data_IF_484227681612
#
_entry.id   IF_484227681612
#
_cell.length_a   1.000
_cell.length_b   1.000
_cell.length_c   1.000
_cell.angle_alpha   90.00
_cell.angle_beta   90.00
_cell.angle_gamma   90.00
#
_symmetry.space_group_name_H-M   'P 1'
#
loop_
_entity.id
_entity.type
_entity.pdbx_description
1 polymer ?
#
# COMPACT_ATOMS: atom_id res chain seq x y z
N UNK A 1 15.90 -4.90 24.32
CA UNK A 1 15.47 -6.17 25.53
C UNK A 1 15.47 -7.48 24.23
N UNK A 2 16.24 -8.84 24.93
CA UNK A 2 15.74 -9.68 23.78
C UNK A 2 14.78 -10.62 24.42
N UNK A 3 13.75 -10.77 23.58
CA UNK A 3 12.33 -11.73 23.83
C UNK A 3 11.93 -12.92 23.02
N UNK A 4 11.56 -13.53 23.75
CA UNK A 4 11.44 -14.45 22.31
C UNK A 4 9.88 -14.92 21.80
N UNK A 5 10.31 -14.92 20.57
CA UNK A 5 8.71 -15.10 19.43
C UNK A 5 7.63 -15.77 19.78
N UNK A 6 6.67 -14.96 19.50
CA UNK A 6 5.34 -16.00 19.78
C UNK A 6 4.17 -15.73 18.53
N UNK A 7 4.11 -16.30 17.82
CA UNK A 7 2.76 -16.18 16.99
C UNK A 7 1.40 -16.15 17.55
N UNK A 8 0.48 -14.47 17.25
CA UNK A 8 -0.55 -14.35 17.28
C UNK A 8 -1.54 -14.81 16.15
N UNK A 9 -2.31 -15.43 16.18
CA UNK A 9 -3.19 -15.77 15.27
C UNK A 9 -4.40 -14.52 14.75
N UNK A 10 -3.84 -13.36 14.47
CA UNK A 10 -4.42 -12.24 14.20
C UNK A 10 -3.83 -11.09 13.57
N UNK A 11 -4.84 -10.46 12.19
CA UNK A 11 -4.37 -9.22 11.64
C UNK A 11 -5.10 -7.57 12.47
N UNK A 12 -4.32 -6.80 12.50
CA UNK A 12 -4.56 -5.36 12.84
C UNK A 12 -4.68 -4.49 12.17
N UNK A 13 -4.13 -4.98 10.94
CA UNK A 13 -4.22 -4.22 9.42
C UNK A 13 -2.55 -3.05 9.43
N UNK A 14 -2.39 -3.09 10.49
CA UNK A 14 -1.01 -2.25 11.04
C UNK A 14 -0.31 -3.52 11.38
N UNK A 15 1.30 -3.35 11.57
CA UNK A 15 2.24 -4.03 12.27
C UNK A 15 2.32 -4.27 13.65
N UNK A 16 1.96 -4.90 14.38
CA UNK A 16 1.77 -4.86 15.92
C UNK A 16 2.55 -5.84 16.62
N UNK A 17 3.03 -5.51 17.41
CA UNK A 17 3.57 -6.44 18.37
C UNK A 17 2.78 -6.01 20.08
N UNK A 18 3.11 -7.17 21.09
CA UNK A 18 1.90 -7.48 22.37
C UNK A 18 3.15 -7.78 23.15
N UNK A 19 3.36 -6.86 24.03
CA UNK A 19 4.32 -7.24 25.33
C UNK A 19 3.08 -7.50 26.36
N UNK A 20 4.03 -7.94 27.71
CA UNK A 20 3.99 -7.84 29.19
C UNK A 20 4.13 -6.62 29.76
N UNK A 21 3.55 -6.67 30.39
CA UNK A 21 3.20 -5.52 31.02
C UNK A 21 4.52 -5.20 32.06
N UNK A 22 5.47 -6.15 32.52
CA UNK A 22 6.28 -6.06 33.33
C UNK A 22 7.64 -5.88 32.69
N UNK A 23 7.36 -6.36 30.74
CA UNK A 23 8.65 -6.15 29.78
C UNK A 23 8.26 -4.75 29.24
N UNK A 24 7.09 -3.99 29.79
CA UNK A 24 7.03 -2.85 28.89
C UNK A 24 7.47 -1.55 30.19
N UNK A 25 7.45 -2.05 30.93
CA UNK A 25 7.90 -1.18 32.30
C UNK A 25 9.41 -1.16 32.28
N UNK A 26 10.22 -2.30 31.79
CA UNK A 26 11.68 -2.55 31.89
C UNK A 26 12.29 -2.13 30.86
N UNK A 27 11.95 -1.81 29.72
CA UNK A 27 11.69 -0.98 28.13
C UNK A 27 11.40 0.25 28.58
N UNK A 28 10.69 0.67 29.20
CA UNK A 28 10.29 2.35 29.21
C UNK A 28 9.38 2.70 28.23
N UNK A 29 8.54 1.90 27.69
CA UNK A 29 7.39 2.21 26.74
C UNK A 29 6.04 1.94 27.22
N UNK A 30 4.94 2.36 26.64
CA UNK A 30 3.57 2.16 26.64
C UNK A 30 2.73 1.53 25.45
N UNK A 31 1.81 1.27 25.58
CA UNK A 31 0.52 1.09 24.48
C UNK A 31 0.57 2.41 23.70
N UNK A 32 0.79 2.00 22.79
CA UNK A 32 0.71 2.76 21.22
C UNK A 32 2.28 3.87 20.66
N UNK A 33 3.27 3.09 21.76
CA UNK A 33 4.67 3.27 21.21
C UNK A 33 5.14 2.23 20.48
N UNK A 34 6.41 2.69 19.87
CA UNK A 34 6.85 1.90 18.83
C UNK A 34 8.00 1.27 19.15
N UNK A 35 7.97 -0.49 18.86
CA UNK A 35 9.23 -0.76 19.12
C UNK A 35 10.20 -1.58 17.31
N UNK A 36 10.93 -1.67 17.54
CA UNK A 36 12.02 -1.68 16.25
C UNK A 36 11.89 -3.32 16.61
N UNK A 37 11.33 -4.19 16.16
CA UNK A 37 11.56 -5.48 15.94
C UNK A 37 12.93 -6.13 15.14
N UNK A 38 14.21 -6.53 15.61
CA UNK A 38 15.39 -6.95 15.13
C UNK A 38 15.33 -8.29 15.43
N UNK A 39 15.84 -8.95 13.91
CA UNK A 39 16.07 -10.36 14.54
C UNK A 39 17.25 -10.35 12.30
N UNK A 40 17.67 -11.38 12.46
CA UNK A 40 19.14 -11.79 11.54
C UNK A 40 18.24 -11.61 10.09
N UNK A 41 17.33 -11.96 10.11
CA UNK A 41 16.29 -12.24 8.32
C UNK A 41 15.74 -10.66 8.22
N UNK A 42 15.59 -9.61 8.95
CA UNK A 42 14.67 -8.63 8.96
C UNK A 42 14.50 -8.02 10.45
N UNK A 43 14.10 -6.67 9.62
CA UNK A 43 13.80 -5.12 10.88
C UNK A 43 12.74 -5.13 10.36
N UNK A 44 11.81 -5.21 11.63
CA UNK A 44 10.47 -3.90 11.55
C UNK A 44 10.39 -3.27 12.84
N UNK A 45 9.06 -1.94 12.27
CA UNK A 45 8.93 -1.79 13.36
C UNK A 45 7.33 -2.11 13.59
N UNK A 46 7.27 -2.20 14.47
CA UNK A 46 5.37 -2.30 15.15
C UNK A 46 5.17 -1.41 16.36
N UNK A 47 3.61 -1.13 15.96
CA UNK A 47 2.80 -0.52 17.16
C UNK A 47 2.48 -1.43 18.35
N UNK A 48 2.66 -0.76 19.63
CA UNK A 48 3.09 -1.53 20.64
C UNK A 48 1.65 -1.78 21.24
N UNK A 49 1.32 -2.95 21.72
CA UNK A 49 0.06 -3.01 22.32
C UNK A 49 0.74 -3.79 24.17
N UNK A 50 0.03 -3.92 24.94
CA UNK A 50 -0.19 -4.21 26.19
C UNK A 50 -0.97 -5.58 26.52
N UNK A 51 -0.39 -6.44 27.20
CA UNK A 51 -1.42 -7.23 28.21
C UNK A 51 -0.71 -8.03 29.23
N UNK A 52 -1.52 -8.58 30.09
CA UNK A 52 -1.23 -9.39 31.17
C UNK A 52 -1.82 -11.03 31.29
N UNK A 53 -1.73 -11.46 30.45
CA UNK A 53 -2.52 -12.75 29.93
C UNK A 53 -1.83 -13.35 28.60
N UNK A 54 -1.95 -12.06 27.15
CA UNK A 54 -2.01 -13.13 25.91
C UNK A 54 -0.42 -13.48 25.65
N UNK A 55 0.55 -12.96 26.38
CA UNK A 55 1.76 -12.83 26.01
C UNK A 55 2.70 -13.31 28.08
N UNK A 56 3.42 -14.11 28.06
CA UNK A 56 4.08 -14.25 29.11
C UNK A 56 5.36 -13.24 29.23
N UNK A 57 5.62 -12.97 30.50
CA UNK A 57 7.29 -12.16 30.84
C UNK A 57 8.29 -12.96 29.85
N UNK A 58 8.83 -11.72 29.14
CA UNK A 58 9.86 -12.42 28.24
C UNK A 58 9.58 -12.68 26.78
N UNK A 59 8.30 -12.78 26.59
CA UNK A 59 7.77 -13.61 25.39
C UNK A 59 7.46 -11.90 24.45
N UNK A 60 7.63 -12.00 23.21
CA UNK A 60 6.95 -11.09 22.26
C UNK A 60 5.79 -11.53 21.45
N UNK A 61 4.55 -11.00 21.79
CA UNK A 61 3.40 -11.35 20.16
C UNK A 61 3.70 -11.04 19.15
N UNK A 62 4.09 -11.31 18.09
CA UNK A 62 3.86 -10.77 16.89
C UNK A 62 2.30 -10.96 16.02
N UNK A 63 1.46 -10.38 15.70
CA UNK A 63 0.51 -10.54 14.69
C UNK A 63 0.81 -10.72 13.77
N UNK A 64 -0.19 -11.52 12.84
CA UNK A 64 0.00 -12.27 11.74
C UNK A 64 1.33 -11.92 10.45
N UNK A 65 0.59 -9.96 10.39
CA UNK A 65 1.45 -9.66 9.12
C UNK A 65 2.65 -9.35 9.76
N UNK A 66 2.67 -9.04 10.80
CA UNK A 66 4.36 -8.51 11.72
C UNK A 66 4.99 -9.70 11.80
N UNK A 67 4.01 -10.67 11.77
CA UNK A 67 5.29 -12.15 12.17
C UNK A 67 5.76 -12.35 10.88
N UNK A 68 5.04 -12.35 9.87
CA UNK A 68 5.94 -12.78 8.28
C UNK A 68 6.62 -12.10 8.04
N UNK A 69 6.23 -10.62 8.43
CA UNK A 69 7.06 -9.55 7.80
C UNK A 69 8.41 -9.69 8.83
N UNK A 70 8.57 -9.78 10.07
CA UNK A 70 9.97 -10.01 11.01
C UNK A 70 10.43 -11.61 10.37
N UNK A 71 10.18 -12.57 9.66
CA UNK A 71 10.78 -13.56 9.08
C UNK A 71 11.12 -14.15 10.00
N UNK A 72 10.68 -14.71 11.18
CA UNK A 72 10.79 -15.39 12.78
C UNK A 72 10.17 -16.59 12.17
N UNK A 73 10.75 -17.71 13.55
CA UNK A 73 9.88 -18.89 13.92
C UNK A 73 9.61 -18.91 15.34
N UNK A 74 8.77 -18.99 15.68
CA UNK A 74 8.13 -19.49 16.85
C UNK A 74 8.95 -19.96 18.07
N UNK A 75 9.76 -19.12 19.08
CA UNK A 75 10.56 -19.37 20.19
C UNK A 75 11.56 -18.78 20.01
N UNK A 76 12.19 -18.21 18.39
CA UNK A 76 13.50 -17.60 18.13
C UNK A 76 13.36 -16.28 19.39
N UNK A 77 14.89 -15.89 19.12
CA UNK A 77 14.80 -14.20 19.98
C UNK A 77 15.10 -13.48 18.97
N UNK A 78 14.52 -12.40 19.99
CA UNK A 78 14.13 -11.54 19.00
C UNK A 78 14.84 -9.85 19.49
N UNK A 79 15.70 -8.57 18.96
CA UNK A 79 15.60 -7.30 19.83
C UNK A 79 14.91 -6.87 19.78
N UNK A 80 13.98 -6.41 20.75
CA UNK A 80 12.74 -5.19 21.26
C UNK A 80 13.33 -3.94 21.08
N UNK A 81 13.48 -3.10 20.52
CA UNK A 81 14.02 -1.61 21.20
C UNK A 81 12.94 -0.35 21.27
N UNK A 82 12.90 0.45 21.80
CA UNK A 82 11.93 1.53 21.59
C UNK A 82 12.63 2.29 20.29
N UNK A 83 11.57 2.54 19.43
CA UNK A 83 11.89 4.07 18.56
C UNK A 83 10.78 4.76 18.58
N UNK A 84 11.53 6.09 18.76
CA UNK A 84 10.64 7.54 17.93
C UNK A 84 9.62 7.29 17.27
N UNK A 85 8.33 8.17 16.95
CA UNK A 85 7.26 8.47 16.62
C UNK A 85 8.40 8.98 15.22
N UNK A 86 8.45 8.71 13.86
CA UNK A 86 8.98 9.18 12.71
C UNK A 86 8.60 10.81 12.51
N UNK A 87 9.35 11.76 11.19
CA UNK A 87 9.31 13.17 11.33
C UNK A 87 8.38 12.68 10.48
N UNK A 88 7.59 12.17 9.83
CA UNK A 88 6.66 12.12 9.42
C UNK A 88 5.35 12.40 9.65
N UNK A 89 5.29 12.00 10.98
CA UNK A 89 3.94 12.47 11.98
C UNK A 89 3.97 13.81 12.00
N UNK A 90 4.82 14.82 11.99
CA UNK A 90 4.74 16.41 11.69
C UNK A 90 3.95 17.01 10.42
N UNK A 91 4.62 16.26 9.54
CA UNK A 91 4.02 16.33 7.84
C UNK A 91 2.41 15.92 8.24
N UNK A 92 2.32 15.08 8.99
CA UNK A 92 0.79 14.93 8.89
C UNK A 92 -0.06 16.06 9.38
N UNK A 93 0.42 16.29 10.81
CA UNK A 93 0.00 17.80 11.45
C UNK A 93 0.05 18.92 10.44
N UNK A 94 0.92 19.27 9.68
CA UNK A 94 1.34 20.25 8.96
C UNK A 94 -0.18 20.39 7.94
N UNK A 95 -0.35 18.64 7.68
CA UNK A 95 -1.30 19.12 6.29
C UNK A 95 -2.87 19.13 6.91
N UNK A 96 -2.96 18.47 7.97
CA UNK A 96 -3.74 18.69 9.10
C UNK A 96 -3.97 20.36 8.92
N UNK A 97 -3.71 21.11 9.26
CA UNK A 97 -3.25 22.70 9.23
C UNK A 97 -3.72 23.26 7.79
N UNK A 98 -3.80 22.49 7.01
CA UNK A 98 -3.95 23.28 5.50
C UNK A 98 -2.80 23.38 5.04
N UNK A 99 -1.07 23.38 5.22
CA UNK A 99 -0.36 23.91 5.05
C UNK A 99 0.16 22.81 3.71
N UNK A 100 1.00 23.50 2.72
CA UNK A 100 1.34 22.21 1.56
C UNK A 100 2.70 21.63 2.54
N UNK A 101 2.83 20.42 1.48
CA UNK A 101 3.64 19.86 1.94
C UNK A 101 4.96 19.63 0.87
N UNK A 102 6.11 20.05 1.09
CA UNK A 102 7.24 20.00 0.07
C UNK A 102 7.44 18.39 -0.25
N UNK A 103 8.27 18.53 -1.67
CA UNK A 103 8.51 16.88 -2.07
C UNK A 103 9.24 15.97 -1.28
N UNK A 104 9.73 16.48 -0.60
CA UNK A 104 10.62 15.50 0.03
C UNK A 104 10.19 15.24 1.40
N UNK A 105 9.34 16.27 1.88
CA UNK A 105 8.19 16.06 3.17
C UNK A 105 7.26 14.37 3.01
N UNK A 106 6.80 15.07 1.25
CA UNK A 106 6.15 13.85 0.89
C UNK A 106 6.43 12.51 0.45
N UNK A 107 7.82 12.73 -0.08
CA UNK A 107 8.44 11.36 -0.46
C UNK A 107 9.04 10.51 1.04
N UNK A 108 9.08 11.31 2.29
CA UNK A 108 9.74 10.57 3.56
C UNK A 108 8.42 9.92 4.48
N UNK A 109 7.15 11.09 4.05
CA UNK A 109 5.82 10.36 4.35
C UNK A 109 5.44 9.12 3.95
N UNK A 110 5.74 9.26 2.57
CA UNK A 110 5.26 7.69 1.86
C UNK A 110 6.25 6.76 2.05
N UNK A 111 7.37 6.74 1.90
CA UNK A 111 7.91 5.82 2.39
C UNK A 111 7.90 5.17 3.88
N UNK A 112 7.85 6.17 4.76
CA UNK A 112 7.07 5.51 5.90
C UNK A 112 5.77 4.99 6.08
N UNK A 113 4.98 5.28 5.03
CA UNK A 113 3.70 4.70 4.84
C UNK A 113 4.19 3.16 4.60
N UNK A 114 4.63 2.72 3.67
CA UNK A 114 5.20 1.92 2.56
C UNK A 114 6.55 0.60 3.71
N UNK A 115 6.75 1.39 4.63
CA UNK A 115 7.50 0.61 5.68
C UNK A 115 6.84 0.37 7.36
N UNK A 116 5.30 0.50 6.64
CA UNK A 116 4.48 0.08 7.71
C UNK A 116 5.16 0.99 9.19
N UNK A 117 5.26 1.92 9.28
CA UNK A 117 6.03 3.02 9.89
C UNK A 117 5.09 4.08 11.04
N UNK A 118 4.09 4.11 10.23
CA UNK A 118 2.79 4.94 11.04
C UNK A 118 1.38 4.39 11.53
N UNK A 119 0.86 4.53 12.17
CA UNK A 119 0.17 4.09 13.14
C UNK A 119 -0.96 4.20 12.19
N UNK A 120 -2.78 3.32 12.37
CA UNK A 120 -3.69 3.41 11.23
C UNK A 120 -4.30 4.84 12.01
N UNK A 121 -4.10 5.00 13.49
CA UNK A 121 -4.57 6.33 13.79
C UNK A 121 -3.83 7.80 13.25
N UNK A 122 -2.85 7.21 12.81
CA UNK A 122 -1.79 8.94 12.17
C UNK A 122 -1.74 8.70 10.66
N UNK A 123 -2.48 7.58 10.10
CA UNK A 123 -2.79 7.05 8.60
C UNK A 123 -4.38 7.71 8.39
N UNK A 124 -4.94 7.27 9.54
CA UNK A 124 -6.46 7.99 9.42
C UNK A 124 -6.75 9.61 9.42
N UNK A 125 -5.75 10.41 10.52
CA UNK A 125 -5.36 11.39 10.24
C UNK A 125 -4.97 12.12 8.95
N UNK A 126 -3.71 11.16 8.24
CA UNK A 126 -3.70 11.79 7.03
C UNK A 126 -4.63 11.96 6.00
N UNK A 127 -5.38 10.85 6.17
CA UNK A 127 -6.36 10.54 4.58
C UNK A 127 -7.06 11.17 4.84
N UNK A 128 -7.91 11.72 6.36
CA UNK A 128 -8.76 13.05 6.67
C UNK A 128 -8.59 14.23 6.27
N UNK A 129 -7.16 14.72 6.61
CA UNK A 129 -6.10 16.07 5.86
C UNK A 129 -6.35 16.20 4.45
N UNK A 130 -5.97 15.26 4.04
CA UNK A 130 -6.22 14.99 2.40
C UNK A 130 -7.34 15.58 1.84
N UNK A 131 -8.85 14.75 2.34
CA UNK A 131 -9.91 14.78 1.85
C UNK A 131 -10.31 16.58 2.72
N UNK A 132 -9.93 17.15 3.68
CA UNK A 132 -10.59 17.91 4.05
C UNK A 132 -9.74 19.11 3.87
N UNK A 133 -8.40 18.87 3.34
CA UNK A 133 -7.53 19.92 2.97
C UNK A 133 -7.26 20.18 1.16
N UNK A 134 -7.35 18.93 0.66
CA UNK A 134 -6.95 18.58 -0.92
C UNK A 134 -5.16 18.20 -1.02
N UNK A 135 -4.65 18.72 -1.51
CA UNK A 135 -3.79 19.11 -2.36
C UNK A 135 -3.35 19.78 -3.66
N UNK A 136 -2.43 20.63 -4.06
CA UNK A 136 -2.82 21.54 -5.44
C UNK A 136 -1.46 20.42 -6.50
N UNK A 137 -1.33 21.00 -7.63
CA UNK A 137 -1.25 19.86 -8.48
C UNK A 137 0.34 19.36 -8.49
N UNK A 138 1.17 20.35 -7.62
CA UNK A 138 2.42 19.74 -7.51
C UNK A 138 2.66 18.72 -6.72
N UNK A 139 1.42 19.06 -5.37
CA UNK A 139 1.81 18.02 -4.22
C UNK A 139 1.14 16.72 -4.69
N UNK A 140 0.21 16.61 -5.60
CA UNK A 140 -0.04 15.57 -6.14
C UNK A 140 0.68 14.78 -7.23
N UNK A 141 1.35 15.76 -7.92
CA UNK A 141 2.57 14.98 -8.75
C UNK A 141 3.53 14.06 -8.48
N UNK A 142 3.86 14.73 -7.10
CA UNK A 142 5.03 14.94 -6.40
C UNK A 142 4.73 13.13 -5.16
N UNK A 143 2.88 13.19 -4.90
CA UNK A 143 2.63 11.87 -4.19
C UNK A 143 3.00 10.73 -5.51
N UNK A 144 1.82 11.32 -6.06
CA UNK A 144 2.54 10.25 -7.35
C UNK A 144 3.62 9.61 -7.81
N UNK A 145 4.94 9.97 -7.77
CA UNK A 145 5.95 9.95 -7.85
C UNK A 145 6.75 9.02 -6.80
N UNK A 146 6.52 9.49 -5.68
CA UNK A 146 6.98 9.03 -4.47
C UNK A 146 5.86 7.94 -4.22
N UNK A 147 4.84 7.78 -4.44
CA UNK A 147 4.34 6.06 -4.84
C UNK A 147 4.92 5.67 -5.65
N UNK A 148 5.26 5.58 -6.83
CA UNK A 148 6.17 4.76 -8.13
C UNK A 148 6.97 4.70 -7.30
N UNK A 149 7.72 5.45 -6.80
CA UNK A 149 9.58 5.20 -5.93
C UNK A 149 9.49 4.17 -5.17
N UNK A 150 8.46 3.88 -4.13
CA UNK A 150 8.20 2.68 -3.01
C UNK A 150 8.19 1.59 -3.85
N UNK A 151 8.07 1.06 -5.16
CA UNK A 151 7.14 -0.09 -5.17
C UNK A 151 8.50 -0.69 -6.29
N UNK A 152 7.77 -1.57 -7.48
CA UNK A 152 8.67 -2.35 -8.47
C UNK A 152 7.81 -1.30 -9.29
N UNK A 153 8.89 -0.80 -11.02
CA UNK A 153 8.49 -0.36 -11.80
C UNK A 153 8.74 -1.44 -12.92
N UNK A 154 7.93 -1.85 -14.05
CA UNK A 154 8.57 -2.49 -14.98
C UNK A 154 8.60 -2.04 -16.53
N UNK A 155 9.84 -2.00 -16.56
CA UNK A 155 10.39 -1.79 -17.89
C UNK A 155 9.86 -2.42 -19.61
N UNK A 156 9.82 -2.33 -20.68
CA UNK A 156 10.14 -2.83 -21.91
C UNK A 156 10.04 -2.08 -22.99
N UNK A 157 10.87 -2.67 -23.94
CA UNK A 157 11.79 -2.19 -24.87
C UNK A 157 11.18 -1.43 -25.90
N UNK A 158 9.60 -1.84 -25.87
CA UNK A 158 8.50 -1.36 -26.80
C UNK A 158 7.91 -0.17 -26.24
N UNK A 159 7.04 0.69 -26.81
CA UNK A 159 6.15 2.13 -26.02
C UNK A 159 4.67 1.13 -25.72
N UNK A 160 4.44 1.55 -24.56
CA UNK A 160 3.46 1.00 -23.55
C UNK A 160 2.66 1.91 -23.83
N UNK A 161 1.01 1.43 -24.00
CA UNK A 161 0.22 1.81 -24.04
C UNK A 161 -0.96 1.43 -22.66
N UNK A 162 -1.56 2.45 -22.18
CA UNK A 162 -2.24 2.30 -21.18
C UNK A 162 -4.52 2.74 -21.50
N UNK A 163 -5.44 2.35 -20.82
CA UNK A 163 -6.28 2.38 -20.90
C UNK A 163 -6.99 2.51 -19.13
N UNK A 164 -7.53 3.54 -18.90
CA UNK A 164 -8.26 3.96 -17.81
C UNK A 164 -9.41 4.38 -17.80
N UNK A 165 -10.66 3.92 -17.42
CA UNK A 165 -11.75 3.73 -17.06
C UNK A 165 -12.22 4.58 -15.90
N UNK A 166 -12.49 5.80 -15.49
CA UNK A 166 -12.48 6.32 -14.18
C UNK A 166 -14.09 5.33 -13.77
N UNK A 167 -13.95 4.65 -12.81
CA UNK A 167 -15.17 3.66 -12.40
C UNK A 167 -16.62 4.00 -12.22
N UNK A 168 -16.74 2.80 -11.20
CA UNK A 168 -18.69 3.14 -10.64
C UNK A 168 -19.49 3.07 -11.38
N UNK A 169 -19.15 3.07 -13.01
CA UNK A 169 -20.56 2.71 -14.20
C UNK A 169 -20.58 0.86 -13.32
N UNK A 170 -22.11 0.30 -13.11
CA UNK A 170 -22.34 -0.86 -13.09
C UNK A 170 -22.54 -0.87 -14.20
N UNK A 171 -21.87 -2.28 -14.79
CA UNK A 171 -21.97 -3.37 -16.21
C UNK A 171 -20.64 -1.93 -17.07
N UNK A 172 -20.12 -1.70 -16.56
CA UNK A 172 -19.05 -1.28 -17.68
C UNK A 172 -17.70 -2.20 -17.70
N UNK A 173 -17.61 -2.86 -18.81
CA UNK A 173 -17.14 -3.81 -19.39
C UNK A 173 -15.98 -3.40 -20.38
N UNK A 174 -15.93 -2.07 -20.77
CA UNK A 174 -15.35 -1.33 -21.93
C UNK A 174 -13.62 -1.98 -21.93
N UNK A 175 -12.91 -2.14 -20.84
CA UNK A 175 -11.79 -2.18 -20.55
C UNK A 175 -11.37 -3.77 -20.93
N UNK A 176 -11.84 -4.74 -21.00
CA UNK A 176 -11.24 -6.27 -21.71
C UNK A 176 -11.68 -6.29 -23.39
N UNK A 177 -12.67 -5.44 -23.76
CA UNK A 177 -12.67 -4.80 -25.20
C UNK A 177 -11.66 -3.46 -25.73
N UNK A 178 -11.13 -2.79 -24.92
CA UNK A 178 -10.45 -1.81 -25.09
C UNK A 178 -8.86 -3.10 -25.79
N UNK A 179 -8.61 -3.39 -24.46
CA UNK A 179 -7.17 -3.92 -24.00
C UNK A 179 -6.84 -5.62 -25.51
N UNK A 180 -8.03 -5.83 -25.68
CA UNK A 180 -8.01 -6.84 -26.96
C UNK A 180 -8.32 -6.38 -28.15
N UNK A 181 -8.31 -5.30 -28.50
CA UNK A 181 -8.46 -4.38 -29.87
C UNK A 181 -6.86 -3.79 -29.81
N UNK A 182 -6.26 -3.17 -28.96
CA UNK A 182 -5.21 -2.57 -28.73
C UNK A 182 -4.04 -3.91 -29.33
N UNK A 183 -4.35 -4.63 -28.24
CA UNK A 183 -2.81 -5.54 -28.31
C UNK A 183 -3.29 -6.43 -29.78
N UNK A 184 -4.79 -6.61 -30.52
CA UNK A 184 -4.71 -7.25 -32.16
C UNK A 184 -4.47 -6.58 -33.17
N UNK A 185 -4.08 -4.85 -32.67
CA UNK A 185 -3.99 -3.59 -33.47
C UNK A 185 -2.48 -3.63 -33.43
N UNK A 186 -1.31 -5.37 -32.85
CA UNK A 186 -0.08 -5.09 -32.35
C UNK A 186 0.89 -4.23 -31.60
N UNK A 187 0.03 -3.32 -30.49
CA UNK A 187 0.16 -2.41 -29.50
C UNK A 187 0.52 -3.31 -28.37
N UNK A 188 1.79 -3.02 -27.36
CA UNK A 188 1.54 -3.23 -26.42
C UNK A 188 0.95 -2.64 -25.20
N UNK A 189 -0.15 -3.59 -24.30
CA UNK A 189 -1.04 -3.04 -23.49
C UNK A 189 -1.51 -4.00 -22.18
N UNK A 190 -0.48 -3.77 -21.52
CA UNK A 190 -0.03 -4.69 -19.83
C UNK A 190 -0.58 -4.06 -18.86
N UNK A 191 -2.13 -3.87 -19.09
CA UNK A 191 -3.11 -3.51 -18.62
C UNK A 191 -3.11 -3.88 -16.99
N UNK A 192 -2.93 -3.09 -15.97
CA UNK A 192 -3.05 -3.80 -14.14
C UNK A 192 -4.50 -2.82 -14.52
N UNK A 193 -5.67 -3.51 -13.11
CA UNK A 193 -6.59 -2.80 -12.60
C UNK A 193 -7.08 -3.36 -11.19
N UNK A 194 -7.73 -2.60 -10.56
CA UNK A 194 -7.76 -3.11 -8.85
C UNK A 194 -8.60 -4.00 -8.50
N UNK A 195 -9.54 -3.94 -7.73
CA UNK A 195 -10.62 -5.11 -7.78
C UNK A 195 -11.90 -3.58 -6.81
N UNK A 196 -12.99 -4.20 -6.67
CA UNK A 196 -13.91 -3.09 -6.67
C UNK A 196 -13.72 -2.67 -4.95
N UNK A 197 -13.76 -1.42 -4.93
CA UNK A 197 -13.44 -0.32 -3.86
C UNK A 197 -14.42 -0.28 -2.94
N UNK A 198 -15.47 0.63 -3.77
CA UNK A 198 -16.95 1.02 -3.38
C UNK A 198 -18.61 -0.03 -3.49
N UNK A 199 -18.26 -0.25 -5.60
CA UNK A 199 -20.01 -0.14 -5.44
C UNK A 199 -19.46 -1.36 -6.75
N UNK A 200 -19.47 -1.33 -7.96
CA UNK A 200 -19.38 -2.05 -9.04
C UNK A 200 -17.81 -3.10 -8.94
N UNK A 201 -18.16 -4.48 -9.35
CA UNK A 201 -17.01 -5.16 -10.07
C UNK A 201 -15.69 -4.80 -10.78
N UNK A 202 -14.52 -4.47 -10.32
CA UNK A 202 -13.43 -4.04 -10.60
C UNK A 202 -13.25 -4.70 -11.96
N UNK A 203 -12.61 -4.07 -12.98
CA UNK A 203 -11.86 -5.20 -14.29
C UNK A 203 -11.52 -6.12 -13.98
N UNK A 204 -10.30 -6.25 -12.96
CA UNK A 204 -10.05 -7.85 -12.33
C UNK A 204 -11.31 -8.54 -12.09
N UNK A 205 -11.93 -8.30 -10.80
CA UNK A 205 -13.30 -9.20 -10.60
C UNK A 205 -13.67 -9.46 -11.94
N UNK A 206 -14.06 -8.53 -12.77
CA UNK A 206 -14.95 -8.90 -14.07
C UNK A 206 -14.39 -10.59 -15.05
N UNK A 207 -13.11 -9.99 -14.91
CA UNK A 207 -11.77 -10.84 -15.89
C UNK A 207 -11.54 -12.12 -15.16
N UNK A 208 -11.62 -12.08 -14.12
CA UNK A 208 -11.19 -13.64 -12.46
C UNK A 208 -12.12 -14.70 -12.78
N UNK A 209 -13.35 -14.19 -13.57
CA UNK A 209 -15.04 -15.06 -13.81
C UNK A 209 -14.60 -16.23 -14.91
N UNK A 210 -13.13 -15.92 -16.18
CA UNK A 210 -12.86 -16.61 -16.92
C UNK A 210 -11.72 -16.71 -17.09
N UNK A 211 -10.29 -15.90 -16.51
CA UNK A 211 -8.84 -15.77 -16.67
C UNK A 211 -8.38 -15.98 -15.37
N UNK A 212 -7.50 -16.11 -15.32
CA UNK A 212 -6.37 -15.76 -13.66
C UNK A 212 -5.85 -14.24 -14.30
N UNK A 213 -6.49 -13.42 -13.26
CA UNK A 213 -5.65 -12.05 -12.69
C UNK A 213 -4.17 -11.94 -12.07
N UNK A 214 -4.32 -12.62 -11.26
CA UNK A 214 -3.45 -12.79 -9.76
C UNK A 214 -2.30 -13.35 -10.01
N UNK A 215 -0.70 -12.28 -10.58
CA UNK A 215 0.37 -12.90 -10.93
C UNK A 215 1.44 -11.60 -10.81
N UNK A 216 2.92 -12.69 -10.77
CA UNK A 216 4.10 -11.01 -10.16
C UNK A 216 4.08 -10.22 -11.78
N UNK A 217 4.98 -9.20 -11.79
CA UNK A 217 5.32 -8.28 -12.74
C UNK A 217 6.43 -8.76 -13.75
N UNK A 218 6.88 -10.02 -13.55
CA UNK A 218 7.94 -11.05 -14.40
C UNK A 218 6.79 -11.26 -15.21
N UNK A 219 5.55 -12.08 -14.80
CA UNK A 219 5.01 -12.67 -15.80
C UNK A 219 4.10 -11.47 -16.74
N UNK A 220 3.52 -10.66 -15.99
CA UNK A 220 3.01 -9.52 -16.39
C UNK A 220 3.76 -8.90 -18.01
N UNK A 221 5.30 -9.03 -17.65
CA UNK A 221 6.01 -8.38 -18.61
C UNK A 221 5.92 -9.56 -19.63
N UNK A 222 6.20 -10.69 -19.40
CA UNK A 222 6.15 -11.56 -19.88
C UNK A 222 5.04 -12.20 -20.98
N UNK A 223 3.83 -12.02 -20.62
CA UNK A 223 2.25 -11.87 -21.48
C UNK A 223 2.33 -11.27 -22.22
N UNK A 224 2.55 -10.00 -21.89
CA UNK A 224 2.66 -8.31 -22.47
C UNK A 224 3.47 -8.32 -23.44
N UNK A 225 4.90 -8.90 -23.22
CA UNK A 225 5.42 -8.94 -24.73
C UNK A 225 4.95 -10.16 -25.74
N UNK A 226 4.23 -11.03 -25.27
CA UNK A 226 4.02 -12.36 -25.95
C UNK A 226 2.59 -12.17 -26.54
N UNK A 227 1.73 -11.36 -26.52
CA UNK A 227 0.22 -11.44 -26.74
C UNK A 227 0.15 -10.32 -27.25
N UNK A 228 0.70 -9.21 -26.99
CA UNK A 228 0.57 -7.52 -26.67
C UNK A 228 -0.59 -7.16 -25.63
N UNK A 229 -1.08 -7.32 -24.87
CA UNK A 229 -1.68 -7.70 -23.95
C UNK A 229 -2.02 -8.30 -22.85
N UNK A 230 -2.55 -7.99 -21.69
CA UNK A 230 -2.52 -8.32 -20.30
C UNK A 230 -4.18 -7.71 -19.74
N UNK A 231 -4.51 -8.48 -18.51
CA UNK A 231 -5.34 -8.28 -17.60
C UNK A 231 -4.64 -8.70 -16.48
N UNK A 232 -4.20 -7.75 -15.40
CA UNK A 232 -3.85 -8.06 -13.96
C UNK A 232 -4.13 -7.84 -13.10
N UNK A 233 -4.52 -8.30 -11.68
CA UNK A 233 -4.54 -7.29 -10.98
C UNK A 233 -3.67 -6.74 -9.93
N UNK A 234 -3.75 -5.07 -10.34
CA UNK A 234 -2.93 -4.68 -9.69
C UNK A 234 -1.99 -4.96 -7.88
N UNK A 235 -3.00 -5.07 -7.11
CA UNK A 235 -2.59 -5.47 -5.59
C UNK A 235 -1.61 -7.31 -5.69
N UNK A 236 -1.76 -8.11 -6.61
CA UNK A 236 -0.67 -9.14 -6.70
C UNK A 236 0.70 -8.69 -7.17
N UNK A 237 0.98 -7.47 -7.04
CA UNK A 237 2.28 -6.85 -7.73
C UNK A 237 2.63 -5.32 -6.90
N UNK A 238 3.74 -5.72 -6.22
CA UNK A 238 4.31 -4.73 -5.57
C UNK A 238 4.41 -3.29 -6.45
N UNK A 239 3.79 -2.48 -6.89
CA UNK A 239 3.70 -1.42 -8.30
C UNK A 239 3.74 0.12 -7.26
N UNK A 240 3.00 -0.18 -6.21
CA UNK A 240 2.65 0.99 -5.39
C UNK A 240 2.26 0.19 -4.07
N UNK A 241 2.91 0.21 -3.07
CA UNK A 241 2.17 -0.46 -1.76
C UNK A 241 1.84 0.27 -0.94
N UNK A 242 2.72 2.08 -1.10
CA UNK A 242 2.06 2.79 0.05
C UNK A 242 0.58 3.03 -0.78
N UNK A 243 0.00 2.79 -1.99
CA UNK A 243 -1.03 3.45 -2.12
C UNK A 243 -2.00 1.99 -1.46
N UNK A 244 -1.45 0.83 -1.86
CA UNK A 244 -2.34 0.06 -1.51
C UNK A 244 -2.98 -0.08 0.57
N UNK A 245 -1.91 0.47 0.91
CA UNK A 245 -2.06 0.72 2.84
C UNK A 245 -3.18 2.07 2.92
N UNK A 246 -2.62 3.23 2.02
CA UNK A 246 -3.64 4.36 1.77
C UNK A 246 -5.11 3.81 1.98
N UNK A 247 -5.49 3.13 0.88
CA UNK A 247 -6.76 2.49 0.30
C UNK A 247 -7.56 1.61 1.67
N UNK A 248 -6.97 0.80 2.04
CA UNK A 248 -7.52 0.26 3.19
C UNK A 248 -7.70 1.18 4.55
N UNK A 249 -7.38 2.29 4.57
CA UNK A 249 -7.53 3.48 6.14
C UNK A 249 -8.97 3.76 4.83
N UNK A 250 -9.04 4.47 3.80
CA UNK A 250 -10.06 5.57 3.17
C UNK A 250 -11.00 4.55 2.80
N UNK A 251 -11.31 3.03 2.69
CA UNK A 251 -12.64 1.97 2.69
C UNK A 251 -12.72 1.83 4.09
N UNK A 252 -12.75 1.77 5.76
CA UNK A 252 -13.61 2.01 6.57
C UNK A 252 -14.19 3.34 6.81
N UNK A 253 -13.24 4.42 6.39
CA UNK A 253 -13.63 5.69 6.83
C UNK A 253 -14.89 6.14 5.57
N UNK A 254 -14.95 5.38 4.29
CA UNK A 254 -15.70 5.74 3.13
C UNK A 254 -15.52 7.42 2.61
N UNK A 255 -14.25 7.58 2.75
CA UNK A 255 -13.87 8.72 1.88
C UNK A 255 -13.02 8.33 0.80
N UNK A 256 -12.99 9.31 0.23
CA UNK A 256 -12.23 9.22 -1.33
C UNK A 256 -11.50 10.61 -1.51
N UNK A 257 -10.06 10.95 -1.21
CA UNK A 257 -9.74 12.61 -1.24
C UNK A 257 -8.90 12.59 -2.41
N UNK A 258 -9.50 13.68 -3.41
CA UNK A 258 -9.17 13.50 -5.16
C UNK A 258 -8.27 13.40 -5.65
N UNK A 259 -7.14 14.09 -4.58
CA UNK A 259 -5.60 13.73 -4.90
C UNK A 259 -4.83 12.54 -4.75
N UNK A 260 -5.39 12.13 -3.61
CA UNK A 260 -4.96 10.80 -3.86
C UNK A 260 -5.68 9.91 -4.74
N UNK A 261 -6.76 9.78 -5.13
CA UNK A 261 -7.24 8.78 -6.32
C UNK A 261 -6.76 9.18 -7.67
N UNK A 262 -6.21 10.50 -8.05
CA UNK A 262 -5.21 11.15 -8.98
C UNK A 262 -3.95 10.04 -8.51
N UNK A 263 -3.54 9.91 -7.62
CA UNK A 263 -1.72 9.50 -7.25
C UNK A 263 -2.02 8.16 -7.55
N UNK A 264 -3.36 7.64 -6.84
CA UNK A 264 -3.45 5.98 -6.86
C UNK A 264 -3.23 5.41 -8.37
N UNK A 265 -4.21 6.04 -9.17
CA UNK A 265 -4.75 6.29 -10.65
C UNK A 265 -2.77 6.24 -11.15
N UNK A 266 -2.47 6.98 -11.35
CA UNK A 266 -1.60 7.61 -11.86
C UNK A 266 -0.05 7.10 -11.60
N UNK A 267 -0.02 6.49 -10.14
CA UNK A 267 1.35 5.76 -10.25
C UNK A 267 1.64 4.89 -10.48
N UNK A 268 0.46 3.75 -10.85
CA UNK A 268 0.44 2.32 -11.16
C UNK A 268 0.44 2.89 -12.81
N UNK A 269 0.18 3.50 -13.29
CA UNK A 269 0.29 3.59 -14.63
C UNK A 269 1.84 4.04 -15.29
N UNK A 270 2.28 4.89 -14.18
CA UNK A 270 3.90 5.24 -14.44
C UNK A 270 4.85 4.26 -14.14
N UNK A 271 3.88 3.13 -13.07
CA UNK A 271 5.13 1.96 -12.39
C UNK A 271 5.48 0.87 -13.69
N UNK A 272 4.34 0.89 -14.59
CA UNK A 272 3.88 -0.57 -15.78
C UNK A 272 4.38 0.09 -16.76
N UNK A 273 5.37 1.67 -16.69
CA UNK A 273 5.81 2.10 -18.14
C UNK A 273 5.07 2.54 -18.73
N UNK A 274 3.90 2.86 -18.69
CA UNK A 274 3.26 3.68 -19.64
C UNK A 274 3.68 4.64 -20.43
N UNK A 275 3.85 5.07 -21.88
CA UNK A 275 4.00 6.14 -22.42
C UNK A 275 3.07 6.97 -22.93
N UNK A 276 1.72 5.80 -23.11
CA UNK A 276 0.28 6.96 -23.94
C UNK A 276 -0.91 6.35 -22.67
N UNK A 277 -1.61 7.16 -22.70
CA UNK A 277 -2.84 6.83 -21.70
C UNK A 277 -4.38 7.76 -21.97
N UNK A 278 -4.99 6.73 -21.88
CA UNK A 278 -6.36 6.80 -22.56
C UNK A 278 -7.14 6.80 -21.34
N UNK A 279 -7.66 8.14 -20.95
CA UNK A 279 -8.97 8.38 -20.11
C UNK A 279 -10.20 8.31 -20.42
N UNK A 280 -10.85 7.16 -19.85
CA UNK A 280 -12.51 6.91 -19.93
C UNK A 280 -12.94 7.78 -18.99
N UNK A 281 -13.71 8.76 -19.22
CA UNK A 281 -14.91 9.29 -18.04
C UNK A 281 -16.31 9.21 -18.66
N UNK A 282 -16.87 8.18 -17.79
CA UNK A 282 -18.05 8.07 -18.08
C UNK A 282 -19.02 9.28 -17.31
N UNK A 283 -20.03 10.02 -18.16
CA UNK A 283 -20.84 10.92 -17.35
C UNK A 283 -22.01 10.50 -18.62
N UNK A 284 -22.82 10.93 -17.19
CA UNK A 284 -24.52 10.61 -17.22
C UNK A 284 -25.24 11.53 -16.45
#
# INVERSE_FOLDING_TARGET
MILKAKYIDMDAGEYTAVLHYDDCEELGVREQDRVKIKHERAEITAILQTTDTAVKKGEVGLLGNAYTAAKVEPEEELEVIYTPKPESVSYIRKKMRGEELTSEEIRSLVNDISQHNLSQVEMSAYVTSLYINGMNLRETADLTMAMVESGETIEFDTAIFDFHSVGGCPGNKVTPVVVSIVAAAGLTIPKTSSRAISSAAGTADIVEVFSPVAFDSSRLKKLAETVGGTLAWGGSMNLAPADDIIIRVEYPLGVDPHAQLLASVMSKKKAVGANFLVMDIPMG
#
